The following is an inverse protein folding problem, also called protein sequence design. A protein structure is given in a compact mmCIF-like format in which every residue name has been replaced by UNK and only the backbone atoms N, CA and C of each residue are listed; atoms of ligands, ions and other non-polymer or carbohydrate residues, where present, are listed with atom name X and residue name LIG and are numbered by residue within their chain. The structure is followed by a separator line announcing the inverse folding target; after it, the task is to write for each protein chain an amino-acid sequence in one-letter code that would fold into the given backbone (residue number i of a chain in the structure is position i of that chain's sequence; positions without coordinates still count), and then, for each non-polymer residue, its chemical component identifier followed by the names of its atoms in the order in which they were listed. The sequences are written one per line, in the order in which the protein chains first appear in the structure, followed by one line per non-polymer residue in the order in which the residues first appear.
data_IF_276990056549
#
_entry.id   IF_276990056549
#
_cell.length_a   1.000
_cell.length_b   1.000
_cell.length_c   1.000
_cell.angle_alpha   90.00
_cell.angle_beta   90.00
_cell.angle_gamma   90.00
#
_symmetry.space_group_name_H-M   'P 1'
#
loop_
_entity.id
_entity.type
_entity.pdbx_description
1 polymer ?
#
# COMPACT_ATOMS: atom_id res chain seq x y z
N UNK A 1 41.92 26.68 83.64
CA UNK A 1 40.96 27.09 82.14
C UNK A 1 41.71 27.37 80.50
N UNK A 2 40.88 26.66 79.92
CA UNK A 2 41.52 26.61 78.42
C UNK A 2 42.63 26.49 78.16
N UNK A 3 42.41 24.99 77.24
CA UNK A 3 43.28 25.21 76.13
C UNK A 3 42.38 24.27 75.07
N UNK A 4 42.97 24.41 74.20
CA UNK A 4 42.27 24.52 72.60
C UNK A 4 42.11 23.33 71.88
N UNK A 5 41.75 23.18 71.22
CA UNK A 5 41.43 22.23 69.43
C UNK A 5 40.81 21.62 69.89
N UNK A 6 39.48 21.06 68.71
CA UNK A 6 39.84 21.28 67.26
C UNK A 6 38.21 21.10 66.38
N UNK A 7 38.28 22.28 66.01
CA UNK A 7 37.44 21.84 64.83
C UNK A 7 37.53 21.63 63.48
N UNK A 8 37.98 20.00 63.10
CA UNK A 8 38.64 19.55 62.03
C UNK A 8 37.87 20.17 60.91
N UNK A 9 37.86 21.23 59.84
CA UNK A 9 37.29 21.11 58.61
C UNK A 9 37.15 20.35 57.88
N UNK A 10 36.41 19.85 57.64
CA UNK A 10 35.91 18.69 56.26
C UNK A 10 35.96 19.27 55.44
N UNK A 11 37.46 19.55 54.81
CA UNK A 11 37.56 19.63 53.50
C UNK A 11 36.62 18.78 52.48
N UNK A 12 35.73 18.76 51.78
CA UNK A 12 35.16 17.74 50.94
C UNK A 12 36.16 18.33 49.76
N UNK A 13 36.61 17.82 48.66
CA UNK A 13 37.15 17.68 47.60
C UNK A 13 36.45 17.19 46.42
N UNK A 14 34.87 17.50 46.46
CA UNK A 14 34.09 16.70 45.65
C UNK A 14 34.57 17.71 44.12
N UNK A 15 35.75 17.27 43.51
CA UNK A 15 35.86 17.87 42.17
C UNK A 15 34.96 17.32 40.92
N UNK A 16 33.72 17.68 41.24
CA UNK A 16 32.95 17.61 39.57
C UNK A 16 33.33 18.16 38.97
N UNK A 17 34.32 17.30 37.91
CA UNK A 17 34.46 17.41 36.42
C UNK A 17 33.59 18.14 35.78
N UNK A 18 33.25 19.44 35.40
CA UNK A 18 32.19 19.94 35.14
C UNK A 18 32.71 20.27 33.51
N UNK A 19 32.97 19.27 32.90
CA UNK A 19 33.18 18.85 31.56
C UNK A 19 31.94 19.18 30.22
N UNK A 20 31.36 20.61 30.61
CA UNK A 20 30.27 20.71 29.58
C UNK A 20 30.55 21.15 28.57
N UNK A 21 29.57 20.18 27.42
CA UNK A 21 29.93 20.07 26.06
C UNK A 21 29.48 21.38 25.62
N UNK A 22 30.89 22.14 24.96
CA UNK A 22 31.21 23.70 24.01
C UNK A 22 29.91 23.76 23.41
N UNK A 23 28.90 24.93 23.67
CA UNK A 23 27.93 25.38 22.74
C UNK A 23 28.51 25.49 21.02
N UNK A 24 29.47 25.43 20.58
CA UNK A 24 30.22 25.86 19.51
C UNK A 24 29.88 24.19 18.74
N UNK A 25 30.38 23.33 19.65
CA UNK A 25 30.46 21.80 19.20
C UNK A 25 28.95 21.12 19.08
N UNK A 26 27.88 22.07 19.75
CA UNK A 26 26.63 21.36 19.96
C UNK A 26 26.03 22.15 18.27
N UNK A 27 26.23 23.21 18.08
CA UNK A 27 25.86 24.30 16.94
C UNK A 27 26.70 23.93 15.50
N UNK A 28 27.85 23.09 15.51
CA UNK A 28 28.43 22.45 14.59
C UNK A 28 27.69 21.05 13.67
N UNK A 29 27.25 20.45 14.76
CA UNK A 29 26.15 19.05 14.89
C UNK A 29 25.12 19.48 14.07
N UNK A 30 24.64 20.67 14.86
CA UNK A 30 23.41 21.08 14.36
C UNK A 30 23.09 21.59 13.10
N UNK A 31 24.16 22.36 12.16
CA UNK A 31 24.15 22.70 11.16
C UNK A 31 24.28 21.60 9.83
N UNK A 32 25.60 20.13 10.35
CA UNK A 32 25.74 19.74 9.86
C UNK A 32 24.09 18.90 9.69
N UNK A 33 23.49 18.54 10.84
CA UNK A 33 22.38 17.43 10.44
C UNK A 33 21.10 18.49 9.62
N UNK A 34 21.25 19.81 9.88
CA UNK A 34 20.03 20.28 9.16
C UNK A 34 20.50 20.22 7.22
N UNK A 35 21.76 20.65 7.22
CA UNK A 35 22.42 21.04 5.81
C UNK A 35 21.43 19.14 5.25
N UNK A 36 21.71 17.85 5.50
CA UNK A 36 21.51 16.37 5.56
C UNK A 36 20.44 16.13 5.37
N UNK A 37 19.44 16.39 6.47
CA UNK A 37 18.08 16.56 6.42
C UNK A 37 17.58 17.43 5.30
N UNK A 38 17.84 18.46 4.90
CA UNK A 38 17.20 19.50 3.72
C UNK A 38 17.39 18.32 2.38
N UNK A 39 18.26 17.92 2.06
CA UNK A 39 18.89 16.72 0.90
C UNK A 39 17.80 15.53 1.02
N UNK A 40 18.20 14.92 2.26
CA UNK A 40 18.02 13.43 2.75
C UNK A 40 15.84 13.51 2.43
N UNK A 41 15.47 14.63 2.96
CA UNK A 41 13.55 14.50 3.10
C UNK A 41 13.17 14.38 2.11
N UNK A 42 13.26 15.40 1.24
CA UNK A 42 12.75 14.91 -0.43
C UNK A 42 12.74 13.65 -0.69
N UNK A 43 13.83 13.08 -0.55
CA UNK A 43 13.88 11.93 -1.01
C UNK A 43 13.33 10.82 -0.79
N UNK A 44 13.09 11.00 0.43
CA UNK A 44 12.27 9.47 1.45
C UNK A 44 10.92 9.56 1.00
N UNK A 45 10.33 10.94 1.10
CA UNK A 45 8.94 11.16 1.16
C UNK A 45 8.27 10.66 -0.31
N UNK A 46 9.58 11.10 -2.01
CA UNK A 46 9.08 10.60 -2.80
C UNK A 46 8.78 9.03 -2.88
N UNK A 47 9.76 8.31 -1.73
CA UNK A 47 10.10 6.41 -1.80
C UNK A 47 8.72 6.37 -1.26
N UNK A 48 8.32 7.02 0.14
CA UNK A 48 7.15 6.39 0.74
C UNK A 48 5.91 6.73 -0.20
N UNK A 49 5.46 7.39 -1.20
CA UNK A 49 4.76 7.57 -1.67
C UNK A 49 4.54 6.74 -3.00
N UNK A 50 5.77 6.47 -3.24
CA UNK A 50 5.96 5.19 -4.32
C UNK A 50 5.31 3.79 -3.59
N UNK A 51 6.28 3.43 -2.40
CA UNK A 51 5.85 2.35 -1.90
C UNK A 51 4.49 1.99 -1.47
N UNK A 52 3.40 3.49 -1.18
CA UNK A 52 2.03 3.27 -1.02
C UNK A 52 1.41 3.05 -2.62
N UNK A 53 2.13 3.93 -3.24
CA UNK A 53 1.38 3.20 -4.69
C UNK A 53 1.32 1.97 -4.94
N UNK A 54 2.49 1.09 -4.85
CA UNK A 54 2.68 -0.21 -5.06
C UNK A 54 1.81 -0.79 -3.95
N UNK A 55 1.62 -0.61 -2.75
CA UNK A 55 0.56 -1.44 -2.19
C UNK A 55 -0.43 -1.43 -2.82
N UNK A 56 -0.89 -0.48 -3.47
CA UNK A 56 -2.60 -0.36 -3.59
C UNK A 56 -2.34 -1.46 -4.64
N UNK A 57 -1.39 -1.19 -5.91
CA UNK A 57 -1.68 -1.99 -7.04
C UNK A 57 -1.76 -3.74 -6.56
N UNK A 58 -0.71 -3.74 -5.53
CA UNK A 58 -0.83 -5.28 -5.04
C UNK A 58 -2.06 -5.34 -4.39
N UNK A 59 -2.73 -4.58 -3.74
CA UNK A 59 -4.27 -5.24 -3.04
C UNK A 59 -5.09 -5.26 -4.35
N UNK A 60 -5.24 -4.58 -5.58
CA UNK A 60 -5.54 -4.62 -6.63
C UNK A 60 -5.83 -5.58 -7.34
N UNK A 61 -4.28 -6.40 -7.57
CA UNK A 61 -4.19 -7.60 -8.10
C UNK A 61 -4.63 -8.52 -7.22
N UNK A 62 -4.69 -8.65 -6.32
CA UNK A 62 -5.60 -9.70 -5.19
C UNK A 62 -6.81 -9.51 -5.39
N UNK A 63 -7.37 -8.47 -5.95
CA UNK A 63 -9.06 -8.07 -6.39
C UNK A 63 -8.79 -8.52 -7.58
N UNK A 64 -8.23 -8.39 -8.67
CA UNK A 64 -8.22 -8.65 -9.88
C UNK A 64 -8.00 -10.71 -10.09
N UNK A 65 -7.09 -11.16 -9.42
CA UNK A 65 -7.34 -12.32 -9.31
C UNK A 65 -8.07 -13.14 -8.62
N UNK A 66 -9.03 -12.53 -7.70
CA UNK A 66 -10.17 -13.06 -7.30
C UNK A 66 -11.51 -13.03 -8.40
N UNK A 67 -11.83 -11.72 -8.67
CA UNK A 67 -12.58 -11.83 -9.83
C UNK A 67 -12.26 -12.59 -10.94
N UNK A 68 -11.40 -13.29 -11.38
CA UNK A 68 -11.04 -14.09 -12.70
C UNK A 68 -11.67 -15.37 -11.53
N UNK A 69 -11.33 -15.23 -10.84
CA UNK A 69 -11.86 -16.80 -10.33
C UNK A 69 -13.28 -17.41 -10.03
N UNK A 70 -13.98 -15.85 -10.00
CA UNK A 70 -15.56 -16.12 -9.87
C UNK A 70 -15.69 -16.13 -11.26
N UNK A 71 -15.27 -15.43 -12.51
CA UNK A 71 -15.94 -15.81 -13.79
C UNK A 71 -15.11 -17.05 -14.31
N UNK A 72 -14.09 -17.36 -13.94
CA UNK A 72 -13.49 -18.95 -14.29
C UNK A 72 -14.86 -19.96 -13.31
N UNK A 73 -15.46 -20.08 -12.65
CA UNK A 73 -16.72 -20.41 -12.06
C UNK A 73 -17.39 -20.64 -12.95
N UNK A 74 -18.06 -19.13 -13.48
CA UNK A 74 -19.71 -18.95 -14.38
C UNK A 74 -19.10 -19.39 -15.29
N UNK A 75 -17.84 -19.40 -15.71
CA UNK A 75 -17.44 -20.52 -17.18
C UNK A 75 -17.69 -21.48 -17.17
N UNK A 76 -17.21 -22.15 -16.02
CA UNK A 76 -16.94 -23.57 -15.86
C UNK A 76 -18.57 -24.43 -15.88
N UNK A 77 -19.02 -23.64 -15.24
CA UNK A 77 -21.07 -24.56 -15.19
C UNK A 77 -21.90 -23.98 -16.25
N UNK A 78 -21.36 -22.74 -17.11
CA UNK A 78 -22.23 -22.42 -18.46
C UNK A 78 -22.51 -23.29 -19.58
N UNK A 79 -23.25 -23.13 -20.07
CA UNK A 79 -24.23 -24.79 -21.02
C UNK A 79 -23.58 -24.56 -22.56
N UNK A 80 -22.84 -23.24 -22.63
CA UNK A 80 -22.17 -23.10 -24.31
C UNK A 80 -23.19 -22.34 -24.75
N UNK A 81 -24.53 -22.02 -24.56
CA UNK A 81 -25.16 -21.15 -24.95
C UNK A 81 -25.74 -19.73 -24.60
N UNK A 82 -26.10 -18.96 -25.82
CA UNK A 82 -26.07 -17.76 -25.57
C UNK A 82 -27.00 -16.67 -24.68
N UNK A 83 -27.97 -17.89 -24.28
CA UNK A 83 -29.56 -17.96 -23.23
C UNK A 83 -28.50 -17.93 -21.66
N UNK A 84 -27.52 -18.78 -21.78
CA UNK A 84 -27.28 -19.38 -20.61
C UNK A 84 -26.07 -18.05 -20.04
N UNK A 85 -25.66 -17.32 -21.15
CA UNK A 85 -24.28 -16.70 -20.61
C UNK A 85 -24.19 -15.20 -19.99
N UNK A 86 -23.70 -15.20 -19.11
CA UNK A 86 -23.52 -13.58 -18.11
C UNK A 86 -22.09 -13.87 -17.52
N UNK A 87 -21.23 -12.32 -17.56
CA UNK A 87 -20.15 -12.16 -17.44
C UNK A 87 -20.46 -11.08 -16.46
N UNK A 88 -21.73 -10.57 -16.22
CA UNK A 88 -21.57 -9.15 -15.21
C UNK A 88 -21.31 -9.76 -13.77
N UNK A 89 -20.53 -9.20 -13.11
CA UNK A 89 -20.34 -9.47 -11.21
C UNK A 89 -21.31 -8.51 -11.21
N UNK A 90 -22.01 -9.06 -10.54
CA UNK A 90 -23.24 -8.95 -9.61
C UNK A 90 -22.52 -7.96 -8.36
N UNK A 91 -23.15 -7.25 -7.70
CA UNK A 91 -23.26 -6.87 -6.63
C UNK A 91 -22.69 -7.78 -5.16
N UNK A 92 -22.98 -9.07 -5.34
CA UNK A 92 -22.98 -10.48 -4.50
C UNK A 92 -21.73 -10.97 -4.74
N UNK A 93 -21.37 -10.90 -6.19
CA UNK A 93 -20.36 -11.64 -6.94
C UNK A 93 -18.66 -10.16 -6.43
N UNK A 94 -19.25 -8.88 -6.41
CA UNK A 94 -18.06 -8.12 -6.37
C UNK A 94 -17.87 -8.28 -4.18
N UNK A 95 -18.97 -8.22 -3.56
CA UNK A 95 -19.27 -8.32 -2.49
C UNK A 95 -17.64 -10.00 -1.89
N UNK A 96 -17.89 -10.88 -2.71
CA UNK A 96 -17.57 -12.02 -2.73
C UNK A 96 -15.37 -11.95 -3.12
N UNK A 97 -15.80 -11.19 -3.87
CA UNK A 97 -14.55 -11.02 -4.45
C UNK A 97 -13.48 -10.08 -3.38
N UNK A 98 -14.24 -9.08 -2.93
CA UNK A 98 -13.50 -8.18 -2.19
C UNK A 98 -13.32 -8.87 -1.06
N UNK A 99 -13.65 -9.83 -0.63
CA UNK A 99 -13.62 -11.27 0.78
C UNK A 99 -12.44 -11.87 0.59
N UNK A 100 -12.72 -12.28 -1.09
CA UNK A 100 -11.35 -13.45 -1.25
C UNK A 100 -9.95 -12.58 -1.24
N UNK A 101 -10.08 -11.38 -1.65
CA UNK A 101 -9.14 -10.18 -1.92
C UNK A 101 -8.69 -9.27 -0.75
N UNK A 102 -9.52 -9.79 0.17
CA UNK A 102 -8.70 -9.33 1.94
C UNK A 102 -8.74 -7.73 1.54
N UNK A 103 -9.80 -7.13 0.34
CA UNK A 103 -9.89 -5.72 0.18
C UNK A 103 -11.17 -5.32 0.74
N UNK A 104 -12.01 -5.21 1.90
CA UNK A 104 -13.22 -4.88 2.57
C UNK A 104 -13.32 -3.37 2.51
N UNK A 105 -12.03 -2.47 1.95
CA UNK A 105 -12.28 -0.94 2.29
C UNK A 105 -12.41 -0.67 0.35
N UNK A 106 -12.07 -1.44 -0.18
CA UNK A 106 -12.06 -1.05 -1.99
C UNK A 106 -13.83 -1.56 -2.68
N UNK A 107 -13.17 -0.68 -3.77
CA UNK A 107 -14.55 -0.79 -4.41
C UNK A 107 -14.44 -1.12 -6.16
N UNK A 108 -15.55 -2.21 -6.59
CA UNK A 108 -15.27 -2.53 -7.48
C UNK A 108 -16.16 -1.70 -8.95
N UNK A 109 -15.14 -0.50 -9.47
CA UNK A 109 -15.83 0.52 -9.66
C UNK A 109 -16.74 -0.13 -11.76
N UNK A 110 -15.09 -0.72 -12.24
CA UNK A 110 -15.52 -1.56 -13.48
C UNK A 110 -14.75 -2.33 -13.92
N UNK A 111 -15.38 -3.31 -14.73
CA UNK A 111 -14.72 -4.63 -14.91
C UNK A 111 -14.44 -4.66 -16.77
N UNK A 112 -13.55 -4.65 -17.21
CA UNK A 112 -13.39 -5.28 -18.66
C UNK A 112 -12.85 -6.40 -19.11
N UNK A 113 -13.64 -7.08 -20.24
CA UNK A 113 -13.37 -8.47 -20.40
C UNK A 113 -12.86 -8.49 -21.60
N UNK A 114 -12.08 -9.50 -22.07
CA UNK A 114 -11.62 -10.12 -23.84
C UNK A 114 -12.14 -9.89 -24.93
N UNK A 115 -13.39 -10.71 -24.23
CA UNK A 115 -14.56 -10.28 -25.52
C UNK A 115 -16.12 -10.07 -24.78
N UNK A 116 -16.73 -9.25 -25.61
CA UNK A 116 -17.80 -8.24 -25.03
C UNK A 116 -18.78 -9.59 -26.10
N UNK A 117 -18.78 -10.20 -26.81
CA UNK A 117 -19.26 -11.57 -27.87
C UNK A 117 -18.91 -12.32 -27.62
N UNK A 118 -20.20 -13.31 -27.72
CA UNK A 118 -20.34 -14.97 -28.04
C UNK A 118 -20.35 -15.01 -29.16
N UNK A 119 -19.77 -16.04 -29.95
CA UNK A 119 -19.84 -16.86 -31.38
C UNK A 119 -20.61 -18.53 -30.76
N UNK A 120 -21.45 -18.45 -32.10
CA UNK A 120 -22.23 -19.64 -32.03
C UNK A 120 -21.50 -21.50 -31.79
N UNK A 121 -20.36 -20.96 -31.83
CA UNK A 121 -18.89 -22.32 -31.88
C UNK A 121 -19.17 -22.17 -30.24
N UNK A 122 -20.17 -22.27 -29.23
CA UNK A 122 -20.12 -23.12 -28.36
C UNK A 122 -18.98 -22.73 -27.10
N UNK A 123 -19.11 -23.53 -25.79
CA UNK A 123 -18.25 -22.80 -25.09
C UNK A 123 -16.45 -22.64 -25.42
N UNK A 124 -16.04 -23.64 -25.76
CA UNK A 124 -15.13 -23.73 -26.16
C UNK A 124 -14.24 -22.37 -26.31
N UNK A 125 -14.71 -21.94 -27.75
CA UNK A 125 -14.55 -20.72 -28.97
C UNK A 125 -14.58 -19.52 -28.03
N UNK A 126 -15.43 -19.44 -26.91
CA UNK A 126 -16.05 -18.33 -25.49
C UNK A 126 -15.11 -17.63 -24.53
N UNK A 127 -13.57 -18.55 -24.38
CA UNK A 127 -13.30 -18.21 -22.73
C UNK A 127 -13.38 -17.13 -22.68
N UNK A 128 -12.92 -15.93 -23.63
CA UNK A 128 -12.28 -14.56 -23.48
C UNK A 128 -13.90 -13.89 -23.14
N UNK A 129 -14.91 -13.97 -23.14
CA UNK A 129 -16.33 -13.40 -22.59
C UNK A 129 -16.22 -13.64 -21.08
N UNK A 130 -15.34 -14.45 -20.62
CA UNK A 130 -14.94 -14.55 -19.22
C UNK A 130 -14.24 -14.43 -18.68
N UNK A 131 -13.30 -13.92 -19.76
CA UNK A 131 -11.82 -13.82 -19.48
C UNK A 131 -11.57 -12.22 -18.51
N UNK A 132 -11.52 -11.79 -17.80
CA UNK A 132 -11.20 -10.37 -17.28
C UNK A 132 -9.77 -9.67 -17.76
N UNK A 133 -9.45 -8.49 -18.58
CA UNK A 133 -8.54 -8.25 -18.63
C UNK A 133 -8.17 -6.67 -18.23
N UNK A 134 -9.07 -5.95 -17.80
CA UNK A 134 -8.99 -5.25 -16.88
C UNK A 134 -10.09 -4.98 -16.15
N UNK A 135 -9.24 -3.84 -15.24
CA UNK A 135 -10.58 -3.68 -13.22
C UNK A 135 -9.77 -2.20 -12.97
N UNK A 136 -10.79 -1.61 -12.49
CA UNK A 136 -11.15 -0.14 -11.74
C UNK A 136 -11.45 -0.74 -10.57
N UNK A 137 -10.46 -0.49 -9.64
CA UNK A 137 -10.77 -0.59 -8.14
C UNK A 137 -10.72 0.91 -7.76
N UNK A 138 -11.40 1.25 -6.19
CA UNK A 138 -11.13 2.29 -5.69
C UNK A 138 -10.99 2.16 -4.22
N UNK A 139 -10.45 2.87 -3.74
CA UNK A 139 -10.17 2.88 -2.31
C UNK A 139 -9.58 4.30 -2.18
N UNK A 140 -11.05 4.47 -1.34
CA UNK A 140 -11.26 6.12 -0.41
C UNK A 140 -11.18 6.99 -2.18
N UNK A 141 -10.16 7.88 -1.90
CA UNK A 141 -9.94 8.60 -3.09
C UNK A 141 -8.58 8.63 -4.50
N UNK A 142 -8.51 6.98 -3.95
CA UNK A 142 -7.47 6.38 -5.03
C UNK A 142 -7.71 5.56 -5.40
N UNK A 143 -7.84 5.88 -6.88
CA UNK A 143 -8.29 4.75 -7.96
C UNK A 143 -7.02 4.02 -8.71
N UNK A 144 -6.78 2.64 -8.68
CA UNK A 144 -6.48 1.81 -9.53
C UNK A 144 -6.77 1.27 -10.44
N UNK A 145 -5.93 1.11 -11.69
CA UNK A 145 -6.97 0.90 -13.02
C UNK A 145 -5.77 -0.36 -13.55
N UNK A 146 -6.44 -1.70 -14.00
CA UNK A 146 -5.13 -2.38 -14.83
C UNK A 146 -6.01 -2.11 -16.47
N UNK A 147 -5.46 -1.50 -17.54
CA UNK A 147 -5.48 -1.48 -18.75
C UNK A 147 -4.50 -1.63 -19.23
N UNK A 148 -5.37 -2.16 -20.55
CA UNK A 148 -3.95 -3.06 -21.85
C UNK A 148 -2.62 -3.18 -21.18
N UNK A 149 -2.92 -4.28 -19.95
CA UNK A 149 -1.42 -5.00 -19.24
C UNK A 149 -0.99 -4.20 -18.08
N UNK A 150 -0.98 -2.72 -18.15
CA UNK A 150 -0.83 -1.64 -17.39
C UNK A 150 -1.57 -1.36 -16.11
N UNK A 151 -0.95 -1.56 -14.92
CA UNK A 151 -1.25 -1.02 -13.54
C UNK A 151 -0.78 0.83 -13.43
N UNK A 152 -1.72 1.61 -13.32
CA UNK A 152 -1.83 2.78 -13.19
C UNK A 152 -2.54 3.18 -11.63
N UNK A 153 -1.87 4.15 -10.96
CA UNK A 153 -2.41 4.41 -9.66
C UNK A 153 -2.70 6.28 -9.91
N UNK A 154 -4.05 6.56 -9.90
CA UNK A 154 -4.72 7.91 -9.80
C UNK A 154 -5.02 8.44 -8.82
N UNK A 155 -4.57 9.28 -7.80
CA UNK A 155 -5.01 10.21 -6.41
C UNK A 155 -5.42 11.44 -6.53
#
# INVERSE_FOLDING_TARGET
MNIKESNRAVYRTDAADNRGFTLVELIVVMVILTLLAAILVPSLLGWIDEAKGKQYILSARSVYMSAQAIESEKYAVWDGTMAGADHSLTDYDKERILRMADAEDAQILDVSFESDSLSEEGAASNHGYYTINGIVVQYGSITVTLKDGMWTVIQ
#
